data_IF_081043107373
#
_entry.id   IF_081043107373
#
_cell.length_a   1.000
_cell.length_b   1.000
_cell.length_c   1.000
_cell.angle_alpha   90.00
_cell.angle_beta   90.00
_cell.angle_gamma   90.00
#
_symmetry.space_group_name_H-M   'P 1'
#
loop_
_entity.id
_entity.type
_entity.pdbx_description
1 polymer ?
#
# COMPACT_ATOMS: atom_id res chain seq x y z
N UNK A 1 -23.16 -42.02 -26.34
CA UNK A 1 -23.35 -41.83 -25.34
C UNK A 1 -21.80 -40.46 -25.55
N UNK A 2 -22.38 -39.54 -25.30
CA UNK A 2 -21.55 -38.28 -25.35
C UNK A 2 -21.00 -37.99 -24.04
N UNK A 3 -19.57 -38.21 -23.83
CA UNK A 3 -19.18 -37.75 -22.29
C UNK A 3 -19.11 -36.10 -22.83
N UNK A 4 -20.04 -35.18 -22.15
CA UNK A 4 -19.75 -34.05 -21.85
C UNK A 4 -18.59 -33.59 -21.62
N UNK A 5 -18.13 -32.81 -22.53
CA UNK A 5 -16.35 -32.64 -22.24
C UNK A 5 -16.75 -31.57 -20.29
N UNK A 6 -16.29 -31.85 -19.84
CA UNK A 6 -15.92 -31.56 -18.36
C UNK A 6 -15.93 -30.20 -18.41
N UNK A 7 -16.38 -28.92 -18.41
CA UNK A 7 -16.16 -27.73 -18.77
C UNK A 7 -15.05 -27.41 -17.69
N UNK A 8 -13.81 -27.21 -17.45
CA UNK A 8 -12.63 -26.52 -16.88
C UNK A 8 -13.11 -25.48 -16.18
N UNK A 9 -13.93 -25.85 -15.16
CA UNK A 9 -14.68 -24.53 -14.29
C UNK A 9 -12.90 -23.96 -14.14
N UNK A 10 -12.78 -22.53 -14.75
CA UNK A 10 -11.56 -22.24 -15.07
C UNK A 10 -12.05 -21.40 -13.01
N UNK A 11 -10.58 -21.81 -12.43
CA UNK A 11 -10.79 -21.26 -11.11
C UNK A 11 -10.59 -19.85 -10.98
N UNK A 12 -11.07 -18.81 -10.42
CA UNK A 12 -11.57 -17.77 -10.50
C UNK A 12 -10.20 -16.86 -9.95
N UNK A 13 -9.38 -16.21 -10.99
CA UNK A 13 -8.29 -15.15 -10.56
C UNK A 13 -8.62 -14.33 -9.57
N UNK A 14 -8.11 -14.01 -8.43
CA UNK A 14 -8.42 -12.45 -7.90
C UNK A 14 -7.08 -11.94 -7.74
N UNK A 15 -7.13 -10.59 -8.05
CA UNK A 15 -5.92 -9.48 -7.95
C UNK A 15 -6.00 -9.02 -6.17
N UNK A 16 -5.28 -9.12 -5.40
CA UNK A 16 -5.57 -8.17 -4.11
C UNK A 16 -4.57 -7.38 -4.64
N UNK A 17 -4.92 -5.67 -4.41
CA UNK A 17 -4.16 -4.67 -4.09
C UNK A 17 -4.28 -3.95 -3.09
N UNK A 18 -2.70 -4.02 -2.29
CA UNK A 18 -2.60 -3.50 -1.06
C UNK A 18 -1.33 -2.13 -1.00
N UNK A 19 -2.17 -1.17 -0.89
CA UNK A 19 -1.12 0.10 -1.00
C UNK A 19 -0.93 0.30 0.14
N UNK A 20 0.79 -0.32 0.34
CA UNK A 20 1.88 -0.42 1.40
C UNK A 20 1.87 0.71 2.17
N UNK A 21 1.84 1.06 3.26
CA UNK A 21 2.18 2.48 4.46
C UNK A 21 1.24 3.29 3.77
N UNK A 22 0.10 3.37 3.21
CA UNK A 22 -0.30 4.22 2.23
C UNK A 22 -0.58 5.67 2.62
N UNK A 23 -1.38 5.82 4.10
CA UNK A 23 -1.21 7.48 4.50
C UNK A 23 0.17 7.78 5.11
N UNK A 24 0.60 6.93 5.24
CA UNK A 24 2.42 7.66 5.01
C UNK A 24 2.85 7.91 3.70
N UNK A 25 2.60 7.05 2.82
CA UNK A 25 3.38 7.30 1.26
C UNK A 25 2.14 8.70 0.51
N UNK A 26 1.16 8.72 0.96
CA UNK A 26 -0.14 9.56 0.27
C UNK A 26 0.58 11.39 0.96
N UNK A 27 1.27 11.24 2.42
CA UNK A 27 1.53 12.92 2.90
C UNK A 27 3.30 12.97 2.36
N UNK A 28 3.99 11.82 2.26
CA UNK A 28 5.52 11.65 1.44
C UNK A 28 4.99 12.17 0.20
N UNK A 29 4.37 12.13 -0.82
CA UNK A 29 4.18 12.50 -2.22
C UNK A 29 3.74 13.71 -2.07
N UNK A 30 2.24 14.09 -1.08
CA UNK A 30 2.16 16.00 -1.11
C UNK A 30 3.23 16.95 -0.48
N UNK A 31 4.47 16.50 0.27
CA UNK A 31 5.63 16.83 0.85
C UNK A 31 6.64 16.72 -0.31
N UNK A 32 6.86 16.72 -1.52
CA UNK A 32 7.53 16.00 -3.00
C UNK A 32 8.65 14.97 -2.52
N UNK A 33 8.82 14.41 -0.93
CA UNK A 33 9.25 13.28 -0.79
C UNK A 33 8.96 12.02 -1.68
N UNK A 34 10.21 11.04 -1.85
CA UNK A 34 9.52 9.69 -1.97
C UNK A 34 9.53 8.72 -0.83
N UNK A 35 8.27 8.50 -1.21
CA UNK A 35 8.01 7.03 -0.43
C UNK A 35 8.44 6.50 0.04
N UNK A 36 9.43 5.70 -0.76
CA UNK A 36 10.47 4.59 -0.39
C UNK A 36 11.67 4.89 0.22
N UNK A 37 11.83 6.44 0.45
CA UNK A 37 13.37 6.50 1.41
C UNK A 37 13.16 7.79 2.25
N UNK A 38 12.04 8.04 2.29
CA UNK A 38 11.24 9.48 3.53
C UNK A 38 11.39 9.01 4.71
N UNK A 39 11.55 9.43 5.43
CA UNK A 39 11.19 9.24 7.04
C UNK A 39 10.21 10.05 7.20
N UNK A 40 8.65 8.94 7.43
CA UNK A 40 7.66 9.93 7.69
C UNK A 40 6.91 8.71 8.74
N UNK A 41 5.95 9.29 9.46
CA UNK A 41 5.02 8.51 10.33
C UNK A 41 3.85 9.35 10.24
N UNK A 42 2.64 8.88 10.23
CA UNK A 42 1.15 9.40 10.75
C UNK A 42 0.61 9.21 12.09
N UNK A 43 0.96 10.07 12.61
CA UNK A 43 0.51 10.13 13.96
C UNK A 43 -0.29 11.55 14.90
N UNK A 44 -0.51 11.57 15.69
CA UNK A 44 -1.40 13.13 16.07
C UNK A 44 -0.53 13.11 17.40
N UNK A 45 0.48 13.92 17.11
CA UNK A 45 1.66 13.92 18.50
C UNK A 45 1.04 14.92 19.39
N UNK A 46 -0.57 15.65 19.65
CA UNK A 46 -0.94 16.69 20.29
C UNK A 46 -1.61 15.82 21.07
N UNK A 47 -2.06 14.73 21.54
CA UNK A 47 -2.70 13.63 22.05
C UNK A 47 -1.89 13.29 23.09
N UNK A 48 -0.64 12.65 22.84
CA UNK A 48 0.33 11.52 23.93
C UNK A 48 1.01 11.24 23.26
N UNK A 49 1.80 10.50 23.84
CA UNK A 49 3.08 9.72 23.23
C UNK A 49 2.54 8.28 23.30
N UNK A 50 1.35 7.75 23.69
CA UNK A 50 0.88 6.82 23.51
C UNK A 50 -0.16 6.69 22.60
N UNK A 51 -0.34 7.57 21.75
CA UNK A 51 -0.99 7.76 20.69
C UNK A 51 -1.05 6.74 20.04
N UNK A 52 -1.07 5.82 19.10
CA UNK A 52 -0.87 5.28 17.94
C UNK A 52 -0.91 5.63 16.11
N UNK A 53 0.13 5.17 16.07
CA UNK A 53 0.60 5.52 14.63
C UNK A 53 -0.33 4.63 13.25
N UNK A 54 -0.68 5.70 12.70
CA UNK A 54 -1.67 4.99 11.84
C UNK A 54 -0.74 4.18 10.52
N UNK A 55 0.56 5.16 10.06
CA UNK A 55 1.30 4.75 9.02
C UNK A 55 2.50 4.87 9.65
N UNK A 56 3.36 4.17 8.95
CA UNK A 56 4.84 3.98 9.12
C UNK A 56 5.39 4.26 7.69
N UNK A 57 6.29 4.68 7.16
CA UNK A 57 6.82 4.32 5.88
C UNK A 57 7.69 3.58 5.64
N UNK A 58 8.48 2.68 4.93
CA UNK A 58 9.21 1.93 4.19
C UNK A 58 10.49 1.59 4.85
N UNK A 59 10.71 3.05 4.75
CA UNK A 59 12.11 3.34 5.27
C UNK A 59 12.59 3.75 7.02
N UNK A 60 11.16 3.61 7.45
CA UNK A 60 11.31 3.53 9.10
C UNK A 60 11.14 2.01 9.49
N UNK A 61 10.50 1.40 9.17
CA UNK A 61 9.69 -0.09 9.13
C UNK A 61 11.11 -0.97 8.93
N UNK A 62 12.84 -0.51 7.90
CA UNK A 62 13.61 -0.94 7.70
C UNK A 62 14.37 -0.63 8.70
N UNK A 63 14.26 0.28 9.40
CA UNK A 63 15.32 0.57 10.76
C UNK A 63 14.58 -0.02 11.97
N UNK A 64 13.42 -0.96 11.99
CA UNK A 64 12.83 -1.30 12.98
C UNK A 64 12.15 -1.02 13.72
N UNK A 65 10.78 -0.07 13.17
CA UNK A 65 9.96 0.49 13.42
C UNK A 65 8.82 -0.89 13.38
N UNK A 66 7.69 -1.11 13.89
CA UNK A 66 6.88 -1.95 13.56
C UNK A 66 5.65 -1.23 12.72
N UNK A 67 4.70 -1.89 12.21
CA UNK A 67 3.56 -1.65 11.46
C UNK A 67 2.95 -0.35 12.47
N UNK A 68 2.23 -0.61 13.02
CA UNK A 68 1.68 0.33 13.84
C UNK A 68 1.74 0.44 15.04
N UNK A 69 2.80 1.42 15.42
CA UNK A 69 3.64 1.26 16.79
C UNK A 69 2.70 2.31 17.75
N UNK A 70 2.59 2.74 19.05
CA UNK A 70 2.63 3.89 19.81
C UNK A 70 3.36 4.50 19.59
N UNK A 71 3.15 6.16 19.47
CA UNK A 71 3.92 6.94 19.20
C UNK A 71 5.62 6.78 19.98
N UNK A 72 6.03 6.50 21.31
CA UNK A 72 6.92 6.32 22.29
C UNK A 72 7.76 5.30 21.71
N UNK A 73 6.84 4.09 21.02
CA UNK A 73 7.89 2.85 20.53
C UNK A 73 8.35 2.94 19.59
N UNK A 74 7.50 4.08 18.44
CA UNK A 74 8.29 4.53 17.33
C UNK A 74 9.93 5.29 17.47
N UNK A 75 9.62 6.25 18.41
CA UNK A 75 10.56 7.07 18.92
C UNK A 75 11.57 6.01 19.41
N UNK A 76 11.36 5.21 19.99
CA UNK A 76 12.48 4.10 20.71
C UNK A 76 13.00 3.15 19.88
N UNK A 77 12.37 2.75 19.00
CA UNK A 77 13.42 1.71 17.64
C UNK A 77 14.30 2.83 17.01
N UNK A 78 13.53 4.11 16.73
CA UNK A 78 14.21 5.30 16.09
C UNK A 78 15.87 5.22 16.72
N UNK A 79 15.76 5.89 18.25
CA UNK A 79 16.79 5.82 18.95
C UNK A 79 17.98 4.82 19.33
N UNK A 80 17.15 3.79 19.23
CA UNK A 80 17.58 2.00 19.43
C UNK A 80 18.72 2.06 17.90
N UNK A 81 18.42 2.48 16.46
CA UNK A 81 18.72 2.11 15.18
C UNK A 81 20.15 3.46 14.96
N UNK A 82 19.45 4.77 15.70
CA UNK A 82 20.92 5.73 15.66
C UNK A 82 21.58 5.57 16.68
N UNK A 83 21.62 4.50 17.87
CA UNK A 83 22.73 4.34 18.71
C UNK A 83 23.27 3.42 18.24
N UNK A 84 22.86 1.93 17.46
CA UNK A 84 23.52 0.97 16.75
C UNK A 84 24.03 1.81 15.64
N UNK A 85 24.02 2.31 14.73
CA UNK A 85 24.69 2.76 13.74
C UNK A 85 25.56 3.94 13.59
N UNK A 86 25.04 4.57 15.14
CA UNK A 86 26.03 5.90 15.27
C UNK A 86 25.56 6.68 13.93
N UNK A 87 24.37 7.20 13.90
CA UNK A 87 24.03 7.87 12.90
C UNK A 87 22.83 8.87 13.48
N UNK A 88 21.94 9.89 13.32
CA UNK A 88 21.03 10.44 13.41
C UNK A 88 19.49 10.24 12.36
N UNK A 89 18.51 10.16 12.74
CA UNK A 89 17.56 9.54 11.55
C UNK A 89 16.54 11.07 11.92
N UNK A 90 16.12 11.68 10.94
CA UNK A 90 15.15 12.44 11.18
C UNK A 90 14.27 12.04 10.52
N UNK A 91 12.96 12.14 11.47
CA UNK A 91 11.66 11.77 11.21
C UNK A 91 10.88 12.67 11.13
N UNK A 92 9.96 12.86 10.08
CA UNK A 92 8.99 13.51 9.72
C UNK A 92 7.75 12.75 10.43
N UNK A 93 6.85 13.18 11.38
CA UNK A 93 5.63 13.15 12.03
C UNK A 93 4.35 14.10 11.83
N UNK A 94 3.59 13.56 10.53
CA UNK A 94 3.04 14.18 9.74
C UNK A 94 1.69 14.03 10.67
N UNK A 95 0.83 15.15 10.53
CA UNK A 95 -0.77 14.88 11.99
C UNK A 95 -1.62 14.07 10.23
N UNK A 96 -2.60 13.15 10.68
CA UNK A 96 -3.21 12.86 9.80
C UNK A 96 -4.26 13.46 8.93
N UNK A 97 -4.22 13.29 7.83
CA UNK A 97 -5.72 13.80 7.09
C UNK A 97 -6.71 12.83 6.33
N UNK A 98 -7.21 12.92 7.23
CA UNK A 98 -8.31 11.14 6.36
C UNK A 98 -9.00 12.00 5.20
N UNK A 99 -9.44 13.03 5.16
CA UNK A 99 -9.75 14.13 4.16
C UNK A 99 -9.03 13.62 2.86
N UNK A 100 -7.82 13.99 2.80
CA UNK A 100 -6.90 13.96 1.96
C UNK A 100 -7.18 12.82 1.49
N UNK A 101 -6.36 11.60 1.98
CA UNK A 101 -6.52 10.47 2.21
C UNK A 101 -7.70 9.54 1.12
N UNK A 102 -8.80 10.13 2.33
CA UNK A 102 -9.99 9.42 1.01
C UNK A 102 -9.94 9.88 -0.67
N UNK A 103 -9.90 11.36 -0.59
CA UNK A 103 -9.70 12.01 -2.02
C UNK A 103 -8.94 11.02 -2.78
N UNK A 104 -7.44 10.80 -2.21
CA UNK A 104 -6.49 9.89 -3.10
C UNK A 104 -6.60 8.83 -3.23
N UNK A 105 -7.19 8.00 -2.74
CA UNK A 105 -8.20 6.87 -2.79
C UNK A 105 -9.37 6.74 -3.51
N UNK A 106 -9.86 7.64 -3.58
CA UNK A 106 -10.57 8.13 -4.86
C UNK A 106 -10.51 8.22 -6.30
N UNK A 107 -9.11 8.70 -6.52
CA UNK A 107 -8.53 9.55 -7.65
C UNK A 107 -7.81 7.25 -7.52
N UNK A 108 -7.73 6.86 -7.22
CA UNK A 108 -6.81 5.60 -7.55
C UNK A 108 -7.98 4.85 -7.75
N UNK A 109 -8.66 4.66 -7.32
CA UNK A 109 -10.11 3.91 -7.87
C UNK A 109 -10.59 4.02 -9.34
N UNK A 110 -10.62 5.60 -9.17
CA UNK A 110 -11.37 6.20 -10.48
C UNK A 110 -10.43 5.57 -11.52
N UNK A 111 -8.82 5.20 -11.42
CA UNK A 111 -7.90 4.81 -12.80
C UNK A 111 -7.74 3.12 -12.69
N UNK A 112 -8.50 2.58 -11.14
CA UNK A 112 -9.19 1.28 -12.14
C UNK A 112 -10.17 0.52 -12.68
N UNK A 113 -11.01 1.76 -12.52
CA UNK A 113 -12.17 1.85 -13.27
C UNK A 113 -12.06 2.42 -15.11
N UNK A 114 -10.77 2.41 -14.98
CA UNK A 114 -10.23 2.78 -16.71
C UNK A 114 -10.27 1.54 -17.46
N UNK A 115 -9.71 0.89 -16.35
CA UNK A 115 -9.46 -0.96 -16.96
C UNK A 115 -10.31 -1.63 -16.74
N UNK A 116 -10.97 -1.80 -16.19
CA UNK A 116 -11.91 -3.06 -14.92
C UNK A 116 -12.97 -2.30 -14.72
N UNK A 117 -14.24 -3.34 -14.88
CA UNK A 117 -15.61 -3.16 -14.77
C UNK A 117 -15.73 -3.05 -13.35
N UNK A 118 -16.74 -2.33 -13.26
CA UNK A 118 -17.01 -1.84 -11.48
C UNK A 118 -17.39 -3.01 -11.02
N UNK A 119 -18.15 -4.07 -11.31
CA UNK A 119 -18.56 -5.37 -11.20
C UNK A 119 -17.51 -6.10 -10.57
N UNK A 120 -16.72 -6.17 -11.04
CA UNK A 120 -15.06 -6.46 -10.90
C UNK A 120 -14.60 -6.12 -9.84
N UNK A 121 -14.49 -5.09 -9.60
CA UNK A 121 -13.96 -4.35 -8.53
C UNK A 121 -14.55 -4.60 -7.02
N UNK A 122 -14.00 -5.11 -6.27
CA UNK A 122 -14.21 -5.24 -4.46
C UNK A 122 -13.63 -4.28 -3.57
N UNK A 123 -14.01 -2.67 -3.62
CA UNK A 123 -13.17 -2.23 -2.46
C UNK A 123 -13.79 -2.69 -1.29
N UNK A 124 -12.34 -3.16 -0.16
CA UNK A 124 -12.87 -3.72 0.94
C UNK A 124 -11.61 -2.77 2.39
N UNK A 125 -10.98 -1.88 1.70
CA UNK A 125 -10.79 -0.58 2.61
C UNK A 125 -9.86 0.22 1.27
N UNK A 126 -10.13 1.63 2.16
CA UNK A 126 -9.38 3.05 1.79
C UNK A 126 -8.59 2.54 0.76
N UNK A 127 -7.26 1.71 1.18
CA UNK A 127 -5.77 1.37 0.61
C UNK A 127 -5.79 -0.33 0.05
N UNK A 128 -7.32 -1.18 0.53
CA UNK A 128 -7.11 -2.44 0.04
C UNK A 128 -8.44 -2.59 -0.91
N UNK A 129 -7.72 -3.36 -2.20
CA UNK A 129 -9.15 -3.35 -3.38
C UNK A 129 -8.66 -4.78 -3.75
N UNK A 130 -9.68 -5.41 -3.83
CA UNK A 130 -9.95 -7.00 -4.83
C UNK A 130 -10.13 -6.60 -5.83
N UNK A 131 -9.75 -7.41 -7.18
CA UNK A 131 -10.04 -7.25 -8.15
C UNK A 131 -10.09 -9.16 -8.77
N UNK A 132 -11.20 -9.22 -9.71
CA UNK A 132 -11.54 -10.37 -10.38
C UNK A 132 -10.88 -10.29 -11.41
N UNK A 133 -9.98 -10.85 -11.60
CA UNK A 133 -9.21 -11.38 -12.82
C UNK A 133 -9.45 -12.07 -14.09
N UNK A 134 -10.44 -13.23 -13.64
CA UNK A 134 -10.47 -14.10 -14.63
C UNK A 134 -10.63 -14.02 -16.15
N UNK A 135 -11.46 -12.73 -15.79
CA UNK A 135 -11.64 -12.35 -17.87
C UNK A 135 -10.57 -11.41 -17.95
N UNK A 136 -9.82 -11.24 -17.31
CA UNK A 136 -8.64 -10.07 -17.97
C UNK A 136 -7.21 -10.94 -18.64
N UNK A 137 -7.46 -11.99 -17.56
CA UNK A 137 -5.77 -12.98 -17.86
C UNK A 137 -5.22 -13.54 -19.04
N UNK A 138 -6.11 -13.61 -19.70
CA UNK A 138 -6.49 -14.12 -21.17
C UNK A 138 -5.34 -13.05 -21.96
N UNK A 139 -6.37 -11.57 -21.89
CA UNK A 139 -5.78 -10.70 -22.75
C UNK A 139 -3.99 -10.40 -22.16
N UNK A 140 -3.67 -10.28 -20.84
CA UNK A 140 -2.36 -9.95 -20.24
C UNK A 140 -1.40 -10.90 -20.36
N UNK A 141 -2.01 -12.19 -20.83
CA UNK A 141 -1.04 -13.16 -21.26
C UNK A 141 -0.72 -12.67 -22.58
N UNK A 142 -1.63 -12.45 -23.22
CA UNK A 142 -0.92 -12.25 -24.84
C UNK A 142 -0.30 -10.96 -25.06
N UNK A 143 -0.58 -10.02 -24.43
CA UNK A 143 0.29 -8.79 -24.28
C UNK A 143 1.76 -9.16 -23.71
N UNK A 144 1.59 -9.69 -22.77
CA UNK A 144 2.79 -9.48 -21.92
C UNK A 144 4.07 -10.79 -22.46
N UNK A 145 3.30 -11.75 -23.29
CA UNK A 145 4.65 -13.08 -23.84
C UNK A 145 5.48 -12.13 -24.53
N UNK A 146 5.55 -11.38 -25.45
CA UNK A 146 6.46 -10.77 -26.05
C UNK A 146 7.44 -9.88 -25.43
N UNK A 147 7.01 -9.24 -24.45
CA UNK A 147 7.92 -8.34 -23.29
C UNK A 147 8.66 -9.61 -22.33
N UNK A 148 8.45 -10.87 -22.22
CA UNK A 148 8.99 -11.25 -21.08
C UNK A 148 9.98 -12.25 -22.20
N UNK A 149 10.13 -12.11 -23.71
CA UNK A 149 11.04 -13.04 -24.18
C UNK A 149 12.62 -11.57 -24.89
N UNK A 150 12.11 -10.88 -24.06
CA UNK A 150 12.96 -9.44 -24.33
C UNK A 150 14.00 -8.93 -23.30
N UNK A 151 13.60 -9.49 -22.36
CA UNK A 151 14.44 -9.37 -20.68
C UNK A 151 15.74 -10.17 -20.52
#
# INVERSE_FOLDING_TARGET
MGVKPESQSKKPVYIAIDLKSYYASVECVERGLNPLTANLLVADETRSDKTICLAVSPSLKAMGVPSRPRLFEAKQAIRLYEAQHRTKVECIIAKPQMALYEKVSAKIYSIYLKYIATCDIHVYSIDEVFIEATHYMLSLIHISEPTRRVV
#
